data_IF_931302812740
#
_entry.id   IF_931302812740
#
_cell.length_a   1.000
_cell.length_b   1.000
_cell.length_c   1.000
_cell.angle_alpha   90.00
_cell.angle_beta   90.00
_cell.angle_gamma   90.00
#
_symmetry.space_group_name_H-M   'P 1'
#
loop_
_entity.id
_entity.type
_entity.pdbx_description
1 polymer ?
#
# COMPACT_ATOMS: atom_id res chain seq x y z
N UNK A 1 3.10 -27.96 7.24
CA UNK A 1 3.49 -26.78 6.35
C UNK A 1 3.89 -25.84 7.04
N UNK A 2 5.71 -25.54 7.20
CA UNK A 2 6.16 -24.28 8.14
C UNK A 2 6.01 -22.69 7.96
N UNK A 3 5.93 -22.12 8.63
CA UNK A 3 5.94 -20.62 8.58
C UNK A 3 7.17 -20.17 7.94
N UNK A 4 8.18 -20.47 7.30
CA UNK A 4 9.40 -20.39 6.73
C UNK A 4 9.89 -19.93 5.25
N UNK A 5 8.79 -20.18 4.29
CA UNK A 5 8.81 -19.66 3.23
C UNK A 5 8.45 -18.43 3.06
N UNK A 6 7.89 -17.87 3.54
CA UNK A 6 7.50 -15.80 3.30
C UNK A 6 9.03 -15.11 3.46
N UNK A 7 10.01 -15.80 3.65
CA UNK A 7 11.30 -14.74 3.85
C UNK A 7 12.33 -15.18 3.85
N UNK A 8 12.42 -15.27 1.98
CA UNK A 8 13.47 -15.19 1.13
C UNK A 8 14.23 -13.99 1.12
N UNK A 9 15.33 -14.17 1.88
CA UNK A 9 15.91 -12.67 1.97
C UNK A 9 15.95 -11.53 2.65
N UNK A 10 15.41 -10.96 3.88
CA UNK A 10 16.10 -10.14 4.28
C UNK A 10 15.09 -8.55 4.03
N UNK A 11 14.46 -8.41 2.84
CA UNK A 11 13.83 -7.61 2.66
C UNK A 11 12.06 -8.45 2.09
N UNK A 12 11.61 -7.85 3.02
CA UNK A 12 9.94 -8.29 2.98
C UNK A 12 9.50 -8.11 1.56
N UNK A 13 8.69 -8.53 1.07
CA UNK A 13 7.74 -8.40 0.32
C UNK A 13 7.40 -7.08 -0.49
N UNK A 14 7.15 -5.81 0.59
CA UNK A 14 6.85 -4.76 1.10
C UNK A 14 7.97 -4.01 0.44
N UNK A 15 9.31 -4.20 0.96
CA UNK A 15 10.71 -3.48 0.78
C UNK A 15 10.99 -3.34 -0.81
N UNK A 16 10.31 -4.86 -1.50
CA UNK A 16 10.88 -5.19 -3.16
C UNK A 16 9.85 -4.05 -3.38
N UNK A 17 8.24 -3.30 -2.89
CA UNK A 17 7.51 -2.69 -4.13
C UNK A 17 7.84 -1.08 -3.06
N UNK A 18 8.95 -0.69 -2.94
CA UNK A 18 9.08 0.32 -1.49
C UNK A 18 9.41 1.83 -3.01
N UNK A 19 9.19 2.42 -2.63
CA UNK A 19 9.12 3.51 -3.56
C UNK A 19 9.79 4.80 -2.77
N UNK A 20 10.71 5.78 -3.32
CA UNK A 20 11.17 6.68 -1.95
C UNK A 20 11.16 7.94 -3.43
N UNK A 21 10.84 8.84 -2.54
CA UNK A 21 10.15 10.21 -3.41
C UNK A 21 11.81 11.44 -2.88
N UNK A 22 11.55 12.34 -3.74
CA UNK A 22 12.57 13.54 -4.13
C UNK A 22 13.02 14.12 -2.43
N UNK A 23 12.11 14.17 -1.57
CA UNK A 23 11.85 14.22 -0.09
C UNK A 23 12.84 12.92 0.87
N UNK A 24 13.04 11.95 0.01
CA UNK A 24 13.87 10.67 0.96
C UNK A 24 12.11 9.98 1.93
N UNK A 25 11.08 10.43 1.31
CA UNK A 25 9.91 9.46 2.57
C UNK A 25 9.61 8.50 1.37
N UNK A 26 9.42 7.37 2.23
CA UNK A 26 9.18 6.03 1.93
C UNK A 26 7.14 5.95 1.39
N UNK A 27 7.18 5.62 -0.01
CA UNK A 27 5.46 4.87 0.00
C UNK A 27 5.71 3.65 -1.21
N UNK A 28 4.23 3.86 -1.12
CA UNK A 28 3.82 2.62 -1.65
C UNK A 28 2.70 2.37 -2.60
N UNK A 29 2.55 2.05 -3.84
CA UNK A 29 1.60 2.32 -5.19
C UNK A 29 0.38 1.36 -4.67
N UNK A 30 -0.60 1.63 -4.71
CA UNK A 30 -1.64 0.95 -4.43
C UNK A 30 -1.74 -0.39 -5.70
N UNK A 31 -1.52 0.12 -6.73
CA UNK A 31 -1.11 -1.21 -7.76
C UNK A 31 0.16 -2.08 -7.29
N UNK A 32 1.44 -2.27 -7.00
CA UNK A 32 1.98 -2.69 -6.29
C UNK A 32 1.47 -3.52 -5.29
N UNK A 33 0.91 -2.97 -3.94
CA UNK A 33 0.09 -3.54 -3.21
C UNK A 33 -0.65 -4.47 -3.15
N UNK A 34 -1.86 -4.18 -4.11
CA UNK A 34 -2.79 -5.41 -4.89
C UNK A 34 -1.96 -6.65 -4.88
N UNK A 35 -0.85 -6.85 -5.67
CA UNK A 35 -0.10 -8.38 -5.98
C UNK A 35 0.79 -8.55 -5.03
N UNK A 36 1.13 -8.01 -4.44
CA UNK A 36 2.03 -8.69 -2.52
C UNK A 36 0.73 -9.22 -1.74
N UNK A 37 -0.27 -8.11 -1.44
CA UNK A 37 -1.42 -9.01 0.02
C UNK A 37 -2.31 -9.89 -1.64
N UNK A 38 -2.09 -10.41 -3.06
CA UNK A 38 -2.00 -11.24 -3.74
C UNK A 38 -3.84 -11.14 -3.95
N UNK A 39 -4.28 -9.87 -4.42
CA UNK A 39 -5.98 -9.14 -4.34
C UNK A 39 -5.56 -9.56 -5.91
N UNK A 40 -6.79 -9.99 -6.62
CA UNK A 40 -6.88 -10.51 -8.21
C UNK A 40 -7.48 -8.90 -8.95
N UNK A 41 -8.34 -8.20 -8.08
CA UNK A 41 -9.02 -7.14 -8.60
C UNK A 41 -9.04 -5.81 -8.00
N UNK A 42 -8.87 -4.68 -8.17
CA UNK A 42 -8.88 -3.64 -7.45
C UNK A 42 -10.39 -3.10 -6.52
N UNK A 43 -11.22 -3.71 -6.88
CA UNK A 43 -12.62 -3.57 -6.30
C UNK A 43 -12.70 -4.22 -4.63
N UNK A 44 -11.99 -5.29 -4.68
CA UNK A 44 -11.76 -5.91 -3.38
C UNK A 44 -10.82 -4.88 -2.82
N UNK A 45 -9.62 -4.38 -3.43
CA UNK A 45 -8.28 -3.68 -2.80
C UNK A 45 -8.84 -2.35 -2.29
N UNK A 46 -10.11 -2.24 -2.66
CA UNK A 46 -10.82 -0.90 -2.25
C UNK A 46 -11.25 -0.69 -0.90
N UNK A 47 -11.74 -1.70 -0.31
CA UNK A 47 -11.94 -1.94 0.85
C UNK A 47 -10.43 -1.66 1.98
N UNK A 48 -9.58 -2.32 1.77
CA UNK A 48 -7.88 -2.00 2.35
C UNK A 48 -7.69 -0.75 2.19
N UNK A 49 -8.18 -0.12 1.33
CA UNK A 49 -7.81 1.49 0.85
C UNK A 49 -8.76 2.50 2.05
N UNK A 50 -9.80 2.38 1.88
CA UNK A 50 -10.87 2.48 2.57
C UNK A 50 -10.73 2.85 4.46
N UNK A 51 -10.40 1.00 5.15
CA UNK A 51 -9.54 1.31 5.94
C UNK A 51 -8.11 1.58 6.08
N UNK A 52 -7.11 2.01 5.62
CA UNK A 52 -5.98 2.72 5.68
C UNK A 52 -6.59 4.41 5.78
N UNK A 53 -7.14 5.13 4.94
CA UNK A 53 -7.95 6.55 5.13
C UNK A 53 -8.21 6.59 6.75
N UNK A 54 -9.35 4.95 7.07
CA UNK A 54 -10.39 5.33 8.13
C UNK A 54 -8.76 5.41 9.42
N UNK A 55 -7.68 4.78 9.10
CA UNK A 55 -6.80 4.56 10.12
C UNK A 55 -5.62 5.96 9.97
N UNK A 56 -5.61 7.05 9.11
CA UNK A 56 -5.00 8.09 8.88
C UNK A 56 -6.20 9.00 9.74
N UNK A 57 -7.41 9.30 9.54
CA UNK A 57 -8.44 9.87 10.11
C UNK A 57 -8.45 9.91 11.64
N UNK A 58 -8.38 8.30 11.95
CA UNK A 58 -8.17 8.39 13.39
C UNK A 58 -6.64 8.45 14.10
N UNK A 59 -5.73 8.59 13.69
CA UNK A 59 -4.48 9.30 13.73
C UNK A 59 -4.43 10.70 13.66
N UNK A 60 -5.44 11.81 13.29
CA UNK A 60 -5.68 13.05 13.35
C UNK A 60 -4.66 13.19 12.05
N UNK A 61 -4.38 12.54 11.13
CA UNK A 61 -3.56 13.02 9.61
C UNK A 61 -4.67 13.38 8.43
N UNK A 62 -4.18 14.30 7.30
CA UNK A 62 -5.13 14.58 6.54
C UNK A 62 -4.44 13.33 5.33
N UNK A 63 -5.81 13.14 5.23
CA UNK A 63 -6.29 11.58 4.17
C UNK A 63 -4.95 11.76 3.02
N UNK A 64 -5.90 13.25 2.67
CA UNK A 64 -4.90 13.67 1.03
C UNK A 64 -3.48 13.74 0.71
N UNK A 65 -3.32 13.99 1.95
CA UNK A 65 -1.66 14.23 2.37
C UNK A 65 -0.59 13.06 1.92
N UNK A 66 -1.67 11.71 2.39
CA UNK A 66 -1.25 10.39 2.64
C UNK A 66 -1.42 9.59 1.98
N UNK A 67 -2.92 9.73 1.01
CA UNK A 67 -3.26 8.33 -0.09
C UNK A 67 -3.96 9.37 -0.93
N UNK A 68 -3.33 9.35 -2.33
CA UNK A 68 -3.41 10.02 -3.15
C UNK A 68 -4.42 9.20 -4.02
N UNK A 69 -5.62 9.72 -4.33
CA UNK A 69 -6.54 9.60 -5.41
C UNK A 69 -6.14 9.68 -6.86
N UNK A 70 -6.41 8.52 -7.40
CA UNK A 70 -6.23 8.41 -9.05
C UNK A 70 -7.25 9.90 -9.61
N UNK A 71 -7.41 10.57 -9.79
CA UNK A 71 -7.73 11.51 -11.01
C UNK A 71 -8.51 10.86 -11.87
N UNK A 72 -9.94 10.33 -11.96
CA UNK A 72 -10.10 10.18 -13.67
C UNK A 72 -10.67 11.05 -13.85
N UNK A 73 -9.73 11.93 -15.01
CA UNK A 73 -10.56 12.56 -15.72
C UNK A 73 -11.10 12.12 -16.59
N UNK A 74 -12.35 12.24 -16.87
CA UNK A 74 -13.37 11.98 -18.43
C UNK A 74 -13.22 12.88 -19.15
#
# INVERSE_FOLDING_TARGET
MTTKDIIKNGSSLFDSIRHINEYGEEFWTARALLGVLGYNEYRFFKNVIEKAKIACSSSNMNVSNHIVQVHTEI
#
